data_IF_487668178980
#
_entry.id   IF_487668178980
#
_cell.length_a   1.000
_cell.length_b   1.000
_cell.length_c   1.000
_cell.angle_alpha   90.00
_cell.angle_beta   90.00
_cell.angle_gamma   90.00
#
_symmetry.space_group_name_H-M   'P 1'
#
loop_
_entity.id
_entity.type
_entity.pdbx_description
1 polymer ?
#
# COMPACT_ATOMS: atom_id res chain seq x y z
N UNK A 1 -2.95 -26.62 13.79
CA UNK A 1 -1.64 -25.53 13.22
C UNK A 1 -2.42 -24.55 12.85
N UNK A 2 -2.31 -22.70 13.84
CA UNK A 2 -2.97 -22.22 13.60
C UNK A 2 -2.47 -21.22 13.09
N UNK A 3 -3.20 -20.68 11.42
CA UNK A 3 -2.48 -19.75 10.51
C UNK A 3 -3.10 -18.72 9.98
N UNK A 4 -2.56 -17.66 9.99
CA UNK A 4 -3.37 -16.98 8.82
C UNK A 4 -3.73 -17.35 7.42
N UNK A 5 -4.15 -16.67 6.97
CA UNK A 5 -5.03 -17.02 5.79
C UNK A 5 -3.85 -17.76 4.56
N UNK A 6 -3.70 -18.54 3.98
CA UNK A 6 -2.49 -19.24 2.82
C UNK A 6 -2.23 -20.34 2.45
N UNK A 7 -1.95 -20.63 1.15
CA UNK A 7 -2.11 -21.60 0.12
C UNK A 7 -1.71 -23.27 0.79
N UNK A 8 -1.03 -22.96 1.96
CA UNK A 8 -0.80 -24.17 2.31
C UNK A 8 -2.06 -24.68 3.34
N UNK A 9 -2.93 -24.21 3.84
CA UNK A 9 -3.88 -24.32 4.27
C UNK A 9 -5.37 -23.52 4.05
N UNK A 10 -5.75 -23.63 3.25
CA UNK A 10 -7.13 -23.08 2.61
C UNK A 10 -8.20 -23.65 3.68
N UNK A 11 -8.66 -22.95 4.22
CA UNK A 11 -10.14 -23.53 4.67
C UNK A 11 -10.53 -23.25 6.43
N UNK A 12 -9.17 -22.63 7.25
CA UNK A 12 -9.48 -22.49 8.13
C UNK A 12 -9.21 -21.22 9.04
N UNK A 13 -9.95 -20.77 9.89
CA UNK A 13 -10.10 -19.19 10.38
C UNK A 13 -8.84 -19.05 10.92
N UNK A 14 -8.65 -17.63 10.79
CA UNK A 14 -7.35 -17.36 11.77
C UNK A 14 -7.76 -17.17 13.38
N UNK A 15 -7.15 -17.75 14.18
CA UNK A 15 -6.77 -17.43 15.47
C UNK A 15 -6.60 -16.32 16.12
N UNK A 16 -5.68 -15.65 15.74
CA UNK A 16 -4.41 -14.70 15.73
C UNK A 16 -5.25 -13.32 14.60
N UNK A 17 -4.86 -11.95 15.29
CA UNK A 17 -5.26 -10.30 14.41
C UNK A 17 -4.32 -11.05 13.52
N UNK A 18 -5.50 -11.17 12.30
CA UNK A 18 -5.22 -11.35 11.25
C UNK A 18 -5.19 -9.79 10.12
N UNK A 19 -5.09 -9.52 8.57
CA UNK A 19 -5.17 -8.36 7.92
C UNK A 19 -6.36 -7.47 8.79
N UNK A 20 -6.08 -5.98 8.88
CA UNK A 20 -7.34 -5.53 9.25
C UNK A 20 -7.02 -4.38 8.25
N UNK A 21 -7.82 -4.06 8.13
CA UNK A 21 -8.42 -2.33 6.62
C UNK A 21 -8.88 -1.63 7.41
N UNK A 22 -8.61 -0.17 7.46
CA UNK A 22 -9.40 0.40 8.72
C UNK A 22 -9.94 1.73 7.65
N UNK A 23 -10.75 2.85 7.43
CA UNK A 23 -10.56 3.58 6.86
C UNK A 23 -10.57 5.06 7.81
N UNK A 24 -9.49 5.82 8.21
CA UNK A 24 -9.25 6.59 9.23
C UNK A 24 -10.08 8.23 9.37
N UNK A 25 -10.54 8.05 7.44
CA UNK A 25 -11.39 9.68 7.01
C UNK A 25 -11.04 9.61 5.97
N UNK A 26 -11.30 11.35 6.01
CA UNK A 26 -10.81 11.96 4.39
C UNK A 26 -9.10 11.88 4.13
N UNK A 27 -9.01 11.62 2.70
CA UNK A 27 -7.34 12.03 2.39
C UNK A 27 -7.11 13.02 2.18
N UNK A 28 -7.59 14.22 2.97
CA UNK A 28 -7.54 15.95 3.42
C UNK A 28 -6.63 15.46 4.96
N UNK A 29 -6.53 14.62 5.78
CA UNK A 29 -6.11 14.19 6.74
C UNK A 29 -4.16 14.11 6.95
N UNK A 30 -4.21 13.47 5.38
CA UNK A 30 -2.53 13.52 4.77
C UNK A 30 -2.84 14.55 4.68
N UNK A 31 -1.42 14.99 4.43
CA UNK A 31 -0.29 16.44 4.06
C UNK A 31 0.58 16.31 3.61
N UNK A 32 1.30 16.58 2.34
CA UNK A 32 2.43 15.85 1.58
C UNK A 32 3.25 17.58 2.49
N UNK A 33 2.54 18.34 2.73
CA UNK A 33 3.67 19.42 3.34
C UNK A 33 4.39 18.73 4.70
N UNK A 34 2.83 18.72 5.64
CA UNK A 34 3.46 17.71 6.77
C UNK A 34 4.25 16.54 6.61
N UNK A 35 3.59 15.62 6.70
CA UNK A 35 3.57 14.18 6.25
C UNK A 35 2.55 13.41 7.29
N UNK A 36 2.58 12.45 7.75
CA UNK A 36 1.79 11.68 8.79
C UNK A 36 1.90 12.51 9.68
N UNK A 37 0.54 12.94 10.86
CA UNK A 37 0.41 13.78 12.11
C UNK A 37 0.68 12.98 13.00
N UNK A 38 0.96 13.14 14.00
CA UNK A 38 0.03 12.71 15.47
C UNK A 38 0.51 11.24 15.36
N UNK A 39 2.19 11.08 15.06
CA UNK A 39 1.99 9.38 14.87
C UNK A 39 3.18 9.37 15.56
N UNK A 40 3.35 9.07 16.75
CA UNK A 40 4.56 8.72 17.39
C UNK A 40 5.73 7.73 16.71
N UNK A 41 7.12 7.83 17.43
CA UNK A 41 8.45 7.01 17.33
C UNK A 41 8.56 6.95 15.65
N UNK A 42 8.48 7.96 14.37
CA UNK A 42 8.75 7.87 13.20
C UNK A 42 10.12 8.61 13.50
N UNK A 43 10.90 8.07 12.85
CA UNK A 43 12.27 8.51 12.00
C UNK A 43 11.88 9.67 11.39
N UNK A 44 12.70 10.73 12.23
CA UNK A 44 12.65 12.13 11.46
C UNK A 44 13.10 12.44 10.18
N UNK A 45 12.30 13.10 9.08
CA UNK A 45 11.87 12.93 7.69
C UNK A 45 11.58 11.54 6.91
N UNK A 46 11.11 10.64 7.73
CA UNK A 46 10.99 9.30 7.06
C UNK A 46 9.10 8.97 7.55
N UNK A 47 8.11 10.16 7.33
CA UNK A 47 6.92 9.73 8.06
C UNK A 47 6.12 10.37 7.07
N UNK A 48 6.84 10.81 5.70
CA UNK A 48 5.95 10.92 4.18
C UNK A 48 5.68 9.90 3.06
N UNK A 49 4.61 9.98 3.24
CA UNK A 49 4.07 8.73 2.26
C UNK A 49 4.38 9.42 0.57
N UNK A 50 4.27 7.91 -0.65
CA UNK A 50 5.06 8.19 -1.36
C UNK A 50 3.68 8.57 -2.58
N UNK A 51 4.53 9.30 -3.63
CA UNK A 51 3.07 10.13 -4.71
C UNK A 51 3.57 9.13 -5.79
N UNK A 52 2.37 8.25 -6.58
CA UNK A 52 2.07 7.82 -7.27
C UNK A 52 1.47 7.85 -8.18
N UNK A 53 1.94 8.06 -9.25
CA UNK A 53 1.23 8.49 -10.40
C UNK A 53 0.25 7.56 -11.51
N UNK A 54 -0.55 7.28 -12.02
CA UNK A 54 -1.04 6.09 -12.55
C UNK A 54 -1.97 7.26 -13.53
N UNK A 55 -1.59 6.46 -14.69
CA UNK A 55 -1.98 7.10 -16.51
C UNK A 55 -2.78 6.13 -16.91
N UNK A 56 -4.55 6.49 -17.08
CA UNK A 56 -5.82 5.40 -16.83
C UNK A 56 -6.18 6.41 -18.78
N UNK A 57 -6.50 5.22 -19.46
CA UNK A 57 -7.24 5.70 -20.47
C UNK A 57 -8.53 6.02 -20.12
N UNK A 58 -9.10 6.88 -20.66
CA UNK A 58 -10.72 7.21 -20.24
C UNK A 58 -11.33 8.02 -21.13
N UNK A 59 -13.28 7.95 -21.10
CA UNK A 59 -13.70 8.45 -22.39
C UNK A 59 -14.08 10.27 -21.48
N UNK A 60 -13.33 10.91 -22.46
CA UNK A 60 -12.88 12.52 -21.85
C UNK A 60 -14.39 13.32 -21.28
N UNK A 61 -15.52 13.12 -22.32
CA UNK A 61 -16.89 13.87 -21.86
C UNK A 61 -17.26 12.94 -20.64
N UNK A 62 -17.47 11.25 -19.78
CA UNK A 62 -17.62 11.13 -18.77
C UNK A 62 -16.74 11.33 -17.85
N UNK A 63 -15.79 11.06 -17.90
CA UNK A 63 -14.41 11.74 -16.68
C UNK A 63 -14.92 13.25 -16.69
N UNK A 64 -14.70 13.97 -17.45
CA UNK A 64 -15.15 15.63 -17.15
C UNK A 64 -16.55 15.86 -16.28
N UNK A 65 -17.61 14.94 -16.43
CA UNK A 65 -18.81 14.82 -16.09
C UNK A 65 -18.63 14.15 -14.53
N UNK A 66 -18.11 13.27 -14.49
CA UNK A 66 -17.77 11.90 -13.34
C UNK A 66 -16.99 13.32 -11.83
N UNK A 67 -15.93 14.47 -12.39
CA UNK A 67 -15.14 14.83 -11.83
C UNK A 67 -15.92 15.87 -11.45
N UNK A 68 -17.02 16.85 -11.89
CA UNK A 68 -17.54 17.94 -11.76
C UNK A 68 -18.39 17.31 -10.49
N UNK A 69 -19.08 15.79 -10.51
CA UNK A 69 -20.15 15.61 -9.66
C UNK A 69 -18.81 15.01 -7.92
N UNK A 70 -17.73 14.62 -8.40
CA UNK A 70 -17.10 14.40 -7.02
C UNK A 70 -16.75 15.52 -6.41
N UNK A 71 -16.83 16.85 -7.29
CA UNK A 71 -15.88 18.39 -6.71
C UNK A 71 -14.46 18.16 -7.48
N UNK A 72 -13.98 17.84 -7.99
CA UNK A 72 -12.57 17.42 -8.44
C UNK A 72 -11.97 18.48 -9.39
N UNK A 73 -10.58 18.86 -9.29
CA UNK A 73 -10.34 20.17 -9.76
C UNK A 73 -10.16 18.95 -11.40
N UNK A 74 -11.11 19.41 -12.45
CA UNK A 74 -11.13 19.41 -14.08
C UNK A 74 -10.54 20.22 -14.50
N UNK A 75 -9.01 19.65 -14.99
CA UNK A 75 -8.60 20.58 -16.37
C UNK A 75 -9.11 21.15 -17.22
N UNK A 76 -9.85 22.27 -17.95
CA UNK A 76 -10.03 22.58 -19.07
C UNK A 76 -9.44 21.63 -19.90
N UNK A 77 -9.33 20.22 -20.22
CA UNK A 77 -8.50 20.14 -21.34
C UNK A 77 -9.18 20.77 -22.73
N UNK A 78 -7.86 21.39 -23.43
CA UNK A 78 -8.60 22.19 -24.80
C UNK A 78 -9.19 21.05 -25.84
N UNK A 79 -10.26 21.08 -26.67
CA UNK A 79 -11.00 20.72 -27.70
C UNK A 79 -9.69 20.18 -28.52
N UNK A 80 -9.64 18.72 -27.87
CA UNK A 80 -9.23 17.72 -29.33
C UNK A 80 -10.24 16.84 -29.82
N UNK A 81 -10.32 16.36 -30.90
CA UNK A 81 -10.76 15.46 -31.73
C UNK A 81 -11.66 14.04 -30.88
N UNK A 82 -10.43 13.86 -30.23
CA UNK A 82 -9.93 12.28 -29.42
C UNK A 82 -11.21 11.90 -28.49
N UNK A 83 -11.97 10.80 -28.39
CA UNK A 83 -12.80 10.49 -27.65
C UNK A 83 -12.21 10.01 -26.29
N UNK A 84 -11.25 9.57 -26.91
CA UNK A 84 -10.11 8.76 -25.56
C UNK A 84 -8.84 10.00 -24.89
N UNK A 85 -9.01 9.98 -23.79
CA UNK A 85 -7.58 10.96 -23.09
C UNK A 85 -7.34 9.64 -22.49
N UNK A 86 -5.77 10.30 -21.87
CA UNK A 86 -5.15 9.76 -20.86
C UNK A 86 -4.87 10.77 -19.72
N UNK A 87 -5.89 10.41 -18.64
CA UNK A 87 -6.23 11.01 -17.54
C UNK A 87 -4.67 10.71 -16.35
N UNK A 88 -4.32 11.18 -15.66
CA UNK A 88 -3.26 11.21 -14.39
C UNK A 88 -4.29 10.88 -13.37
N UNK A 89 -4.31 10.34 -12.58
CA UNK A 89 -4.63 10.37 -11.12
C UNK A 89 -3.38 9.79 -9.98
N UNK A 90 -3.17 10.53 -8.70
CA UNK A 90 -2.50 10.97 -7.61
C UNK A 90 -2.68 9.65 -6.94
N UNK A 91 -2.14 8.59 -6.17
CA UNK A 91 -2.60 8.12 -4.53
C UNK A 91 -0.97 8.47 -4.01
N UNK A 92 -1.33 7.98 -3.01
CA UNK A 92 0.02 8.49 -1.75
C UNK A 92 0.03 7.15 -0.96
N UNK A 93 1.09 6.30 -1.26
CA UNK A 93 1.33 4.92 -0.45
C UNK A 93 2.46 5.10 0.67
N UNK A 94 2.56 4.58 1.39
CA UNK A 94 3.78 4.36 2.15
C UNK A 94 3.80 2.81 3.10
N UNK A 95 4.69 2.27 2.42
CA UNK A 95 4.80 1.00 3.48
C UNK A 95 5.33 1.02 4.61
N UNK A 96 4.93 0.88 6.25
CA UNK A 96 5.18 1.66 7.37
C UNK A 96 6.07 0.58 7.88
N UNK A 97 7.15 0.61 8.56
CA UNK A 97 8.05 -0.49 8.94
C UNK A 97 8.65 0.05 10.57
N UNK A 98 7.86 -1.25 11.57
CA UNK A 98 8.42 -1.20 13.17
C UNK A 98 9.01 -1.59 13.52
N UNK A 99 10.60 -1.60 14.56
CA UNK A 99 11.27 -2.29 15.15
C UNK A 99 10.27 -2.74 16.62
N UNK A 100 11.10 -3.32 17.25
CA UNK A 100 10.91 -4.02 18.44
C UNK A 100 11.07 -2.89 19.63
N UNK A 101 11.49 -1.96 18.77
CA UNK A 101 11.56 -0.21 19.64
C UNK A 101 11.17 0.46 20.04
N UNK A 102 9.83 0.35 19.24
CA UNK A 102 8.65 1.76 18.30
C UNK A 102 9.47 2.40 17.25
N UNK A 103 10.56 2.04 17.05
CA UNK A 103 10.93 2.87 15.74
C UNK A 103 10.79 2.97 14.31
N UNK A 104 9.32 3.69 13.87
CA UNK A 104 8.97 3.82 12.73
C UNK A 104 9.24 4.25 11.85
N UNK A 105 9.33 4.64 10.08
CA UNK A 105 9.42 4.71 9.10
C UNK A 105 9.13 4.42 7.90
N UNK A 106 8.87 4.95 6.56
CA UNK A 106 7.94 4.35 5.51
C UNK A 106 9.09 4.34 4.48
N UNK A 107 8.85 2.82 3.85
CA UNK A 107 10.04 2.49 2.87
C UNK A 107 9.89 3.63 1.79
N UNK A 108 11.18 3.92 1.08
CA UNK A 108 11.06 4.72 -0.03
C UNK A 108 12.52 4.78 -0.52
N UNK A 109 12.64 5.64 -0.93
CA UNK A 109 13.88 5.73 -1.94
C UNK A 109 15.46 5.52 -1.34
N UNK A 110 15.02 5.99 -0.17
CA UNK A 110 16.62 5.44 0.74
C UNK A 110 16.72 3.69 0.76
N UNK A 111 15.61 3.58 0.73
CA UNK A 111 15.71 1.89 1.36
C UNK A 111 15.96 1.37 -0.42
N UNK A 112 15.69 1.64 -1.25
CA UNK A 112 15.87 1.26 -2.86
C UNK A 112 17.53 1.65 -3.17
N UNK A 113 17.79 0.48 -3.51
CA UNK A 113 19.61 0.66 -4.25
C UNK A 113 19.39 1.92 -5.16
N UNK A 114 20.28 2.99 -5.75
CA UNK A 114 20.41 3.88 -5.96
C UNK A 114 19.74 3.90 -7.68
N UNK A 115 19.23 3.02 -8.01
CA UNK A 115 19.03 2.35 -9.59
C UNK A 115 17.56 2.98 -9.41
N UNK A 116 16.80 2.83 -8.77
CA UNK A 116 15.06 3.28 -8.91
C UNK A 116 15.07 4.61 -8.90
N UNK A 117 15.37 5.38 -9.95
CA UNK A 117 14.65 6.63 -10.38
C UNK A 117 13.21 6.79 -10.79
N UNK A 118 12.68 6.30 -10.81
CA UNK A 118 11.04 6.37 -9.86
C UNK A 118 10.67 5.88 -8.38
N UNK A 119 10.12 6.20 -8.11
CA UNK A 119 8.94 5.63 -7.06
C UNK A 119 7.66 5.77 -7.42
N UNK A 120 7.69 6.07 -8.89
CA UNK A 120 6.34 5.10 -9.55
C UNK A 120 6.76 3.63 -9.39
N UNK A 121 7.55 3.49 -10.06
CA UNK A 121 7.64 1.79 -9.66
C UNK A 121 7.48 0.95 -8.47
N UNK A 122 7.57 1.41 -7.19
CA UNK A 122 7.43 0.91 -6.18
C UNK A 122 6.11 -0.59 -5.80
N UNK A 123 5.20 0.57 -6.08
CA UNK A 123 4.25 -0.69 -5.98
C UNK A 123 4.34 -2.32 -7.45
N UNK A 124 5.19 -2.01 -8.35
CA UNK A 124 5.46 -3.26 -8.92
C UNK A 124 6.79 -4.15 -8.81
N UNK A 125 7.23 -3.86 -7.71
CA UNK A 125 8.56 -3.93 -6.47
C UNK A 125 8.14 -5.22 -5.93
N UNK A 126 9.02 -6.56 -5.48
CA UNK A 126 8.54 -7.08 -3.93
C UNK A 126 9.19 -6.55 -3.01
N UNK A 127 8.10 -5.98 -1.90
CA UNK A 127 8.72 -5.14 -0.71
C UNK A 127 9.35 -5.63 0.22
N UNK A 128 10.19 -6.09 1.08
CA UNK A 128 11.02 -6.93 1.77
C UNK A 128 10.41 -6.92 3.17
N UNK A 129 9.60 -8.05 3.85
CA UNK A 129 8.64 -8.30 4.81
C UNK A 129 9.62 -7.42 6.38
N UNK A 130 10.84 -7.76 6.02
CA UNK A 130 11.78 -7.33 7.37
C UNK A 130 12.97 -6.20 6.51
N UNK A 131 13.34 -5.03 7.47
CA UNK A 131 14.34 -4.66 6.91
C UNK A 131 15.74 -4.03 8.19
N UNK A 132 16.69 -3.83 8.14
CA UNK A 132 17.38 -3.23 9.25
C UNK A 132 17.21 -2.09 9.42
N UNK A 133 16.90 -1.90 10.84
CA UNK A 133 16.59 -0.39 11.46
C UNK A 133 17.56 0.58 11.85
N UNK A 134 17.36 1.84 11.37
CA UNK A 134 18.60 2.77 11.65
C UNK A 134 18.90 2.78 13.55
N UNK A 135 18.34 1.93 13.84
CA UNK A 135 18.63 1.80 15.71
C UNK A 135 20.08 1.46 15.77
N UNK A 136 20.69 2.07 16.59
CA UNK A 136 22.36 1.83 17.13
C UNK A 136 22.36 0.37 17.20
N UNK A 137 21.97 -0.37 17.86
CA UNK A 137 22.05 -2.07 17.79
C UNK A 137 21.49 -2.36 16.70
N UNK A 138 22.11 -3.29 16.04
CA UNK A 138 21.65 -4.29 14.74
C UNK A 138 20.51 -4.95 14.66
N UNK A 139 18.80 -4.04 14.87
CA UNK A 139 17.63 -4.47 15.06
C UNK A 139 16.86 -4.05 13.27
N UNK A 140 16.23 -5.34 13.07
CA UNK A 140 15.19 -5.57 12.29
C UNK A 140 13.89 -4.99 12.34
N UNK A 141 13.44 -3.63 11.55
CA UNK A 141 11.90 -3.20 11.60
C UNK A 141 10.98 -4.36 10.99
N UNK A 142 9.66 -4.54 11.08
CA UNK A 142 8.57 -5.26 10.14
C UNK A 142 8.39 -4.22 9.48
N UNK A 143 7.33 -5.16 8.35
CA UNK A 143 6.34 -4.28 7.48
C UNK A 143 5.24 -4.85 8.09
N UNK A 144 4.50 -3.40 9.08
CA UNK A 144 3.66 -3.43 9.62
C UNK A 144 2.31 -2.75 9.23
N UNK A 145 2.43 -1.63 8.46
CA UNK A 145 1.35 -1.07 7.91
C UNK A 145 1.82 -0.84 6.56
N UNK A 146 0.42 -0.78 5.75
CA UNK A 146 0.22 -0.10 4.46
C UNK A 146 -0.53 1.36 4.58
N UNK A 147 -0.05 2.43 4.63
CA UNK A 147 -1.19 3.35 4.23
C UNK A 147 -1.21 3.89 2.88
N UNK A 148 -2.75 4.16 2.58
CA UNK A 148 -2.70 4.55 1.27
C UNK A 148 -3.97 5.45 1.28
N UNK A 149 -3.92 6.51 0.66
CA UNK A 149 -4.73 7.95 0.13
C UNK A 149 -4.97 8.02 -1.14
N UNK A 150 -6.27 7.53 -1.19
CA UNK A 150 -7.04 7.56 -2.47
C UNK A 150 -7.44 9.03 -3.05
N UNK A 151 -7.14 8.85 -4.88
CA UNK A 151 -7.20 10.62 -5.24
C UNK A 151 -8.55 10.68 -4.85
N UNK A 152 -8.72 11.75 -4.88
CA UNK A 152 -10.30 12.63 -5.53
C UNK A 152 -10.52 12.72 -6.82
N UNK A 153 -10.82 11.62 -7.43
CA UNK A 153 -11.47 11.04 -8.93
C UNK A 153 -12.27 9.80 -9.09
N UNK A 154 -12.79 9.79 -10.14
CA UNK A 154 -13.56 8.81 -10.85
C UNK A 154 -13.00 7.20 -10.81
N UNK A 155 -12.26 6.80 -9.80
CA UNK A 155 -11.29 5.69 -9.88
C UNK A 155 -11.28 4.72 -8.70
N UNK A 156 -11.84 3.75 -8.72
CA UNK A 156 -11.59 2.47 -7.84
C UNK A 156 -10.07 2.30 -7.48
N UNK A 157 -9.06 2.07 -6.28
CA UNK A 157 -8.10 1.38 -5.95
C UNK A 157 -8.70 0.28 -5.34
N UNK A 158 -8.34 -0.80 -5.93
CA UNK A 158 -8.24 -2.13 -5.57
C UNK A 158 -6.74 -2.42 -4.40
N UNK A 159 -6.70 -3.31 -3.55
CA UNK A 159 -5.67 -3.84 -2.59
C UNK A 159 -5.96 -5.15 -2.48
N UNK A 160 -4.91 -5.61 -2.67
CA UNK A 160 -4.86 -7.48 -2.65
C UNK A 160 -3.28 -8.02 -2.00
N UNK A 161 -3.31 -7.31 -1.38
CA UNK A 161 -1.87 -7.99 -0.41
C UNK A 161 -1.63 -9.17 -0.24
N UNK A 162 -0.64 -9.45 -0.42
CA UNK A 162 0.19 -11.23 -0.77
C UNK A 162 1.90 -11.19 -0.38
N UNK A 163 1.76 -12.15 0.68
CA UNK A 163 3.01 -12.24 1.56
C UNK A 163 3.32 -13.57 1.03
N UNK A 164 4.61 -13.52 0.34
CA UNK A 164 4.97 -14.74 0.00
C UNK A 164 5.93 -14.89 1.13
N UNK A 165 6.60 -16.46 1.42
CA UNK A 165 7.63 -17.06 2.12
C UNK A 165 8.11 -18.16 1.74
N UNK A 166 8.85 -18.61 1.55
CA UNK A 166 9.01 -19.75 0.61
C UNK A 166 8.01 -20.35 -0.24
N UNK A 167 7.95 -21.19 -0.46
CA UNK A 167 6.96 -22.15 -0.83
C UNK A 167 5.06 -21.24 -0.69
N UNK A 168 4.98 -20.91 0.75
CA UNK A 168 3.95 -20.46 1.43
C UNK A 168 3.02 -18.67 0.57
N UNK A 169 1.78 -18.56 0.57
CA UNK A 169 1.92 -17.61 0.02
C UNK A 169 0.79 -17.12 1.43
N UNK A 170 0.87 -16.01 1.96
CA UNK A 170 -0.15 -15.44 2.85
C UNK A 170 -0.93 -14.44 1.85
N UNK A 171 -2.33 -14.22 2.51
CA UNK A 171 -3.23 -14.05 2.28
C UNK A 171 -4.42 -13.21 3.02
N UNK A 172 -4.90 -12.29 2.62
CA UNK A 172 -6.09 -11.98 3.46
C UNK A 172 -7.27 -13.17 3.52
N UNK A 173 -7.29 -13.46 2.53
CA UNK A 173 -8.92 -14.70 2.25
C UNK A 173 -9.77 -14.09 1.67
N UNK A 174 -9.83 -13.10 1.62
CA UNK A 174 -10.92 -11.81 0.86
C UNK A 174 -10.30 -11.95 -0.91
N UNK A 175 -11.33 -11.80 -1.75
CA UNK A 175 -11.43 -10.94 -2.80
C UNK A 175 -10.58 -9.89 -2.68
N UNK A 176 -10.02 -9.10 -4.01
CA UNK A 176 -9.07 -7.55 -3.96
C UNK A 176 -10.24 -6.64 -3.47
N UNK A 177 -9.59 -5.98 -2.52
CA UNK A 177 -10.73 -4.73 -1.69
C UNK A 177 -10.86 -4.06 -2.41
N UNK A 178 -11.92 -3.17 -2.85
CA UNK A 178 -12.21 -2.05 -3.56
C UNK A 178 -12.58 -0.77 -2.32
N UNK A 179 -11.61 0.24 -2.88
CA UNK A 179 -11.47 1.50 -1.81
C UNK A 179 -12.31 2.23 -2.25
N UNK A 180 -12.93 3.06 -1.38
CA UNK A 180 -13.74 4.75 -1.86
C UNK A 180 -13.17 5.76 -1.83
N UNK A 181 -13.22 6.45 -3.14
CA UNK A 181 -12.31 7.74 -3.49
C UNK A 181 -12.07 8.24 -2.66
N UNK A 182 -11.52 9.69 -2.24
CA UNK A 182 -11.13 10.47 -1.49
C UNK A 182 -10.84 9.95 0.21
N UNK A 183 -10.20 9.29 0.06
CA UNK A 183 -10.34 8.49 1.68
C UNK A 183 -8.56 8.20 1.59
N UNK A 184 -8.62 7.89 3.14
CA UNK A 184 -7.39 7.98 3.69
C UNK A 184 -7.23 6.05 4.46
N UNK A 185 -6.97 5.32 4.59
CA UNK A 185 -6.88 3.58 4.70
C UNK A 185 -5.59 3.66 5.29
N UNK A 186 -5.35 2.94 6.07
CA UNK A 186 -4.79 2.05 6.76
C UNK A 186 -4.68 0.79 6.61
N UNK A 187 -4.28 -0.43 6.27
CA UNK A 187 -4.50 -1.69 6.33
C UNK A 187 -2.66 -2.60 6.97
N UNK A 188 -3.25 -2.63 7.80
CA UNK A 188 -2.36 -3.76 8.91
C UNK A 188 -2.03 -5.09 8.63
N UNK A 189 -0.28 -5.11 8.56
CA UNK A 189 -0.30 -6.90 8.06
C UNK A 189 -0.47 -8.04 9.80
N UNK A 190 -0.44 -9.02 9.42
CA UNK A 190 -0.24 -9.71 10.82
C UNK A 190 1.13 -10.05 11.05
N UNK A 191 0.76 -9.41 12.58
CA UNK A 191 2.60 -9.59 13.22
C UNK A 191 3.07 -10.79 13.14
N UNK A 192 2.62 -11.61 13.23
CA UNK A 192 2.91 -13.26 13.34
C UNK A 192 2.52 -13.51 12.06
N UNK A 193 3.67 -14.46 10.80
CA UNK A 193 3.17 -15.00 10.02
C UNK A 193 3.28 -16.82 10.34
N UNK A 194 2.36 -17.62 10.79
CA UNK A 194 2.26 -18.91 11.00
C UNK A 194 1.72 -20.21 10.03
N UNK A 195 2.26 -20.40 9.12
CA UNK A 195 1.40 -21.67 8.26
C UNK A 195 2.05 -23.04 8.54
N UNK A 196 2.37 -23.94 7.76
CA UNK A 196 2.60 -25.36 7.87
C UNK A 196 3.79 -25.46 8.17
N UNK A 197 4.77 -24.77 7.60
CA UNK A 197 6.11 -24.90 8.02
C UNK A 197 6.34 -24.36 9.67
N UNK A 198 5.37 -23.89 10.38
CA UNK A 198 5.51 -23.34 11.49
C UNK A 198 5.91 -21.44 11.55
N UNK A 199 6.03 -21.03 12.60
CA UNK A 199 5.96 -19.10 12.30
C UNK A 199 7.39 -18.73 11.80
N UNK A 200 7.31 -17.80 10.69
CA UNK A 200 8.53 -17.09 10.31
C UNK A 200 8.74 -16.43 10.97
N UNK A 201 10.22 -16.57 11.89
CA UNK A 201 11.26 -15.82 13.07
C UNK A 201 12.02 -15.06 12.16
N UNK A 202 12.59 -13.46 13.01
CA UNK A 202 13.11 -12.67 12.47
C UNK A 202 14.58 -13.26 12.25
N UNK A 203 15.09 -14.18 13.39
CA UNK A 203 16.38 -14.57 13.60
C UNK A 203 16.75 -15.27 12.50
N UNK A 204 15.69 -16.27 11.42
CA UNK A 204 16.74 -17.01 10.39
C UNK A 204 16.19 -16.31 9.57
N UNK A 205 17.72 -16.88 8.71
CA UNK A 205 18.28 -16.52 7.20
C UNK A 205 16.48 -16.60 6.21
N UNK A 206 15.39 -16.81 6.84
CA UNK A 206 13.78 -17.04 6.23
C UNK A 206 13.91 -15.26 6.06
N UNK A 207 14.06 -14.31 6.84
CA UNK A 207 13.86 -13.35 6.87
C UNK A 207 14.14 -12.22 5.45
N UNK A 208 15.50 -12.73 5.07
CA UNK A 208 15.73 -12.68 3.69
C UNK A 208 15.03 -12.88 2.57
N UNK A 209 13.70 -13.75 2.86
CA UNK A 209 13.14 -14.87 1.36
C UNK A 209 11.64 -14.57 1.64
N UNK A 210 11.47 -13.54 2.99
CA UNK A 210 9.95 -13.07 3.12
C UNK A 210 9.89 -11.84 2.40
N UNK A 211 8.61 -11.67 1.61
CA UNK A 211 8.08 -10.44 0.76
C UNK A 211 6.64 -10.48 0.85
N UNK A 212 6.27 -8.77 0.89
CA UNK A 212 4.87 -8.70 0.29
C UNK A 212 5.29 -8.64 -1.53
N UNK A 213 4.40 -9.27 -2.08
CA UNK A 213 4.68 -9.65 -3.37
C UNK A 213 4.21 -8.21 -4.33
N UNK A 214 5.04 -8.05 -5.58
CA UNK A 214 4.47 -6.63 -6.46
C UNK A 214 2.79 -6.60 -6.93
N UNK A 215 2.73 -5.57 -7.50
CA UNK A 215 0.90 -5.55 -7.25
C UNK A 215 0.14 -5.72 -6.63
N UNK A 216 0.24 -5.31 -5.69
CA UNK A 216 -0.31 -5.58 -4.23
C UNK A 216 -1.76 -4.47 -4.12
N UNK A 217 -1.10 -3.55 -4.80
CA UNK A 217 -2.46 -2.28 -5.70
C UNK A 217 -2.70 -2.37 -7.03
N UNK A 218 -3.63 -1.75 -7.09
CA UNK A 218 -4.36 -1.86 -8.99
C UNK A 218 -5.14 -0.51 -8.96
N UNK A 219 -5.32 0.24 -10.04
CA UNK A 219 -6.12 1.74 -9.88
C UNK A 219 -7.05 1.30 -11.29
N UNK A 220 -8.34 0.87 -11.44
CA UNK A 220 -9.09 1.00 -12.44
C UNK A 220 -9.97 2.02 -12.91
N UNK A 221 -10.28 2.51 -13.76
CA UNK A 221 -11.45 3.28 -14.01
C UNK A 221 -12.89 3.43 -13.54
N UNK A 222 -13.33 3.89 -13.01
CA UNK A 222 -14.87 3.50 -12.27
C UNK A 222 -15.20 4.74 -12.71
N UNK A 223 -16.47 4.60 -13.84
CA UNK A 223 -17.23 5.88 -14.29
C UNK A 223 -18.33 5.88 -13.10
N UNK A 224 -18.81 7.38 -12.75
CA UNK A 224 -19.92 7.34 -11.82
C UNK A 224 -21.31 7.26 -12.82
N UNK A 225 -22.33 5.92 -12.25
CA UNK A 225 -23.67 6.00 -13.09
C UNK A 225 -24.48 7.08 -12.97
#
# INVERSE_FOLDING_TARGET
>A
MECVPNTSSIAKPPLFPSWSLVCLGSASLYSRKIGLRDMPNFTSGLHYLIPIDFYLTVNREKWEEDMKMIGGISRRLRKTTCENTRERVKLFIGFEFECLRGHRFIFGQKHLSNKMDSTSKLINLDIPLWLKCRCRRSSYAQLMRLHIVTPKAPVTVFINPRVQSRSTIFHTGEKPIGLEYSRYYVMRFPYIFGGSHGILRRQNDDYKMAKLLANSISVIHSPLN
#
